data_IF_644359324603
#
_entry.id   IF_644359324603
#
_cell.length_a   1.000
_cell.length_b   1.000
_cell.length_c   1.000
_cell.angle_alpha   90.00
_cell.angle_beta   90.00
_cell.angle_gamma   90.00
#
_symmetry.space_group_name_H-M   'P 1'
#
loop_
_entity.id
_entity.type
_entity.pdbx_description
1 polymer ?
#
# COMPACT_ATOMS: atom_id res chain seq x y z
N UNK A 1 41.41 47.77 -72.60
CA UNK A 1 40.41 47.08 -72.73
C UNK A 1 39.56 47.39 -71.16
N UNK A 2 38.64 47.93 -70.73
CA UNK A 2 37.38 47.69 -69.79
C UNK A 2 36.85 46.60 -69.27
N UNK A 3 37.21 46.01 -68.40
CA UNK A 3 36.33 45.13 -68.06
C UNK A 3 35.00 44.99 -67.31
N UNK A 4 34.19 44.84 -68.28
CA UNK A 4 32.57 44.89 -67.42
C UNK A 4 32.79 44.38 -66.35
N UNK A 5 31.84 44.96 -65.03
CA UNK A 5 31.38 44.00 -63.99
C UNK A 5 30.73 43.23 -63.93
N UNK A 6 30.47 42.22 -63.84
CA UNK A 6 29.12 41.00 -63.53
C UNK A 6 28.27 41.89 -63.31
N UNK A 7 26.88 42.20 -63.86
CA UNK A 7 25.83 42.47 -63.92
C UNK A 7 24.85 41.78 -62.94
N UNK A 8 25.01 42.53 -61.65
CA UNK A 8 24.20 41.27 -60.38
C UNK A 8 22.66 41.64 -60.54
N UNK A 9 21.68 40.28 -61.13
CA UNK A 9 20.81 40.05 -60.88
C UNK A 9 19.93 39.64 -59.44
N UNK A 10 19.11 41.00 -58.99
CA UNK A 10 18.50 40.37 -57.94
C UNK A 10 17.14 39.98 -58.17
N UNK A 11 16.49 39.17 -57.58
CA UNK A 11 15.06 38.68 -57.46
C UNK A 11 14.68 38.38 -56.44
N UNK A 12 13.28 38.83 -55.99
CA UNK A 12 12.92 37.90 -54.94
C UNK A 12 12.62 36.71 -54.23
N UNK A 13 12.85 36.84 -52.86
CA UNK A 13 12.63 35.17 -52.96
C UNK A 13 11.50 34.76 -52.80
N UNK A 14 10.63 34.07 -53.13
CA UNK A 14 9.42 32.83 -52.95
C UNK A 14 9.01 33.07 -51.50
N UNK A 15 9.75 32.68 -50.76
CA UNK A 15 9.22 32.48 -49.32
C UNK A 15 9.41 33.69 -48.27
N UNK A 16 10.47 34.40 -48.58
CA UNK A 16 10.19 36.05 -47.52
C UNK A 16 10.32 36.92 -48.23
N UNK A 17 10.42 37.12 -48.99
CA UNK A 17 10.45 38.08 -50.48
C UNK A 17 11.12 39.16 -50.66
N UNK A 18 12.61 38.50 -49.66
CA UNK A 18 13.83 39.62 -49.80
C UNK A 18 14.52 39.58 -51.33
N UNK A 19 15.14 40.79 -51.74
CA UNK A 19 15.74 40.81 -53.01
C UNK A 19 17.01 39.67 -52.62
N UNK A 20 17.61 38.89 -53.37
CA UNK A 20 18.53 37.54 -53.23
C UNK A 20 19.56 38.10 -54.33
N UNK A 21 20.46 38.25 -54.55
CA UNK A 21 21.15 38.02 -55.72
C UNK A 21 21.01 36.45 -56.39
N UNK A 22 20.65 36.05 -57.80
CA UNK A 22 19.90 35.03 -58.30
C UNK A 22 20.64 34.13 -58.62
N UNK A 23 21.90 33.93 -58.10
CA UNK A 23 22.89 33.13 -58.34
C UNK A 23 23.38 32.44 -56.81
N UNK A 24 22.92 33.15 -56.06
CA UNK A 24 22.57 32.86 -54.73
C UNK A 24 21.11 32.60 -53.78
N UNK A 25 20.36 32.74 -54.69
CA UNK A 25 18.46 32.61 -54.13
C UNK A 25 18.96 31.38 -53.85
N UNK A 26 19.51 30.21 -54.50
CA UNK A 26 19.00 28.45 -54.07
C UNK A 26 19.77 28.38 -53.16
N UNK A 27 20.84 29.02 -52.54
CA UNK A 27 21.59 28.95 -51.20
C UNK A 27 20.79 30.27 -50.07
N UNK A 28 20.70 30.56 -50.71
CA UNK A 28 19.76 31.54 -49.57
C UNK A 28 18.37 30.71 -49.46
N UNK A 29 17.35 30.06 -50.40
CA UNK A 29 16.35 29.13 -50.07
C UNK A 29 16.75 27.74 -49.64
N UNK A 30 17.75 27.18 -49.12
CA UNK A 30 18.54 26.11 -48.36
C UNK A 30 18.79 26.18 -47.37
N UNK A 31 19.59 27.54 -46.90
CA UNK A 31 20.24 27.66 -45.60
C UNK A 31 20.02 28.83 -45.04
N UNK A 32 19.99 30.13 -45.49
CA UNK A 32 20.10 31.63 -45.38
C UNK A 32 18.48 32.27 -44.73
N UNK A 33 17.36 31.76 -45.69
CA UNK A 33 16.21 32.29 -45.56
C UNK A 33 15.45 31.91 -44.46
N UNK A 34 15.13 32.63 -43.65
CA UNK A 34 14.48 32.64 -42.67
C UNK A 34 13.16 32.40 -42.11
N UNK A 35 12.22 32.03 -43.54
CA UNK A 35 10.91 31.58 -44.06
C UNK A 35 11.47 30.27 -44.68
N UNK A 36 12.10 29.66 -44.91
CA UNK A 36 12.79 28.44 -45.28
C UNK A 36 11.36 26.83 -45.03
N UNK A 37 11.03 27.10 -43.61
CA UNK A 37 10.45 25.80 -43.27
C UNK A 37 8.52 26.43 -44.07
N UNK A 38 8.44 27.19 -44.77
CA UNK A 38 7.73 27.37 -46.04
C UNK A 38 7.53 26.46 -47.10
N UNK A 39 9.11 26.33 -47.26
CA UNK A 39 9.43 25.43 -48.45
C UNK A 39 8.52 24.20 -48.38
N UNK A 40 8.09 24.05 -49.48
CA UNK A 40 6.86 22.92 -50.09
C UNK A 40 8.31 21.78 -50.18
N UNK A 41 8.16 20.76 -49.49
CA UNK A 41 9.02 19.14 -50.20
C UNK A 41 8.22 18.05 -50.25
N UNK A 42 8.55 17.41 -51.09
CA UNK A 42 7.76 16.35 -51.55
C UNK A 42 8.58 15.17 -50.97
N UNK A 43 6.96 14.29 -49.88
CA UNK A 43 7.43 13.55 -48.72
C UNK A 43 8.75 11.94 -48.59
N UNK A 44 9.64 12.33 -48.47
CA UNK A 44 10.53 11.16 -48.39
C UNK A 44 10.38 9.52 -48.08
N UNK A 45 9.08 9.39 -47.63
CA UNK A 45 8.47 8.30 -47.60
C UNK A 45 7.77 7.83 -48.63
N UNK A 46 8.11 8.91 -50.06
CA UNK A 46 7.39 8.99 -51.67
C UNK A 46 5.62 8.34 -51.53
N UNK A 47 5.36 9.30 -50.70
CA UNK A 47 3.25 9.07 -50.48
C UNK A 47 3.12 9.79 -51.88
N UNK A 48 3.66 10.83 -52.30
CA UNK A 48 3.19 11.60 -53.70
C UNK A 48 2.65 13.32 -53.17
N UNK A 49 2.58 13.16 -51.84
CA UNK A 49 1.97 15.00 -51.14
C UNK A 49 3.74 15.44 -50.87
N UNK A 50 2.89 16.96 -51.43
CA UNK A 50 3.54 18.12 -51.08
C UNK A 50 3.42 18.65 -50.04
N UNK A 51 4.36 18.68 -49.68
CA UNK A 51 4.50 19.44 -47.57
C UNK A 51 5.25 20.50 -46.98
N UNK A 52 4.78 21.56 -46.86
CA UNK A 52 5.99 22.29 -45.78
C UNK A 52 6.76 21.66 -45.40
N UNK A 53 8.17 22.08 -45.18
CA UNK A 53 8.94 21.93 -44.14
C UNK A 53 8.71 21.86 -42.70
N UNK A 54 7.84 22.12 -42.37
CA UNK A 54 7.25 22.82 -40.86
C UNK A 54 6.31 21.80 -40.47
N UNK A 55 5.47 21.20 -41.48
CA UNK A 55 4.52 20.29 -41.68
C UNK A 55 5.08 18.94 -41.95
N UNK A 56 6.28 18.69 -42.32
CA UNK A 56 6.63 17.40 -42.41
C UNK A 56 6.84 15.96 -41.46
N UNK A 57 7.64 16.20 -40.47
CA UNK A 57 7.17 15.42 -39.21
C UNK A 57 6.00 15.08 -38.85
N UNK A 58 4.86 16.19 -38.43
CA UNK A 58 3.60 15.77 -38.35
C UNK A 58 3.09 15.12 -39.63
N UNK A 59 3.28 15.27 -40.93
CA UNK A 59 2.70 14.33 -42.09
C UNK A 59 3.01 13.30 -41.56
N UNK A 60 4.60 12.67 -41.45
CA UNK A 60 5.25 11.78 -41.21
C UNK A 60 4.32 10.40 -40.20
N UNK A 61 4.56 11.17 -39.09
CA UNK A 61 4.12 10.37 -37.60
C UNK A 61 2.63 10.17 -37.89
N UNK A 62 1.86 11.52 -38.20
CA UNK A 62 0.56 11.17 -37.99
C UNK A 62 -0.41 10.76 -39.40
N UNK A 63 -0.26 11.06 -40.65
CA UNK A 63 -0.85 11.52 -41.81
C UNK A 63 -0.16 10.99 -42.80
N UNK A 64 0.74 10.36 -42.41
CA UNK A 64 1.47 9.49 -44.19
C UNK A 64 1.28 8.24 -44.21
N UNK A 65 0.43 8.14 -45.44
CA UNK A 65 -0.36 6.45 -45.39
C UNK A 65 0.64 5.52 -45.70
N UNK A 66 2.03 6.00 -46.11
CA UNK A 66 3.16 4.63 -46.34
C UNK A 66 3.92 4.86 -44.73
N UNK A 67 3.66 5.57 -44.43
CA UNK A 67 4.74 5.20 -42.31
C UNK A 67 4.27 4.25 -41.84
N UNK A 68 5.71 3.23 -41.73
CA UNK A 68 5.15 2.09 -40.78
C UNK A 68 4.60 1.99 -39.10
N UNK A 69 3.61 1.83 -39.07
CA UNK A 69 3.00 1.88 -38.05
C UNK A 69 2.77 0.12 -37.32
N UNK A 70 2.74 0.33 -35.52
CA UNK A 70 2.44 -1.24 -35.56
C UNK A 70 0.96 -1.32 -36.09
N UNK A 71 1.06 -2.86 -35.97
CA UNK A 71 -0.61 -3.46 -36.02
C UNK A 71 -1.24 -3.32 -34.80
N UNK A 72 -2.59 -3.35 -34.89
CA UNK A 72 -3.24 -2.69 -33.65
C UNK A 72 -3.41 -3.84 -32.58
N UNK A 73 -3.11 -4.82 -33.09
CA UNK A 73 -2.71 -5.83 -32.11
C UNK A 73 -1.27 -6.20 -31.56
N UNK A 74 -0.70 -5.24 -32.03
CA UNK A 74 0.55 -5.41 -30.90
C UNK A 74 0.39 -5.42 -29.64
N UNK A 75 -0.40 -4.88 -28.72
CA UNK A 75 -0.11 -5.47 -27.30
C UNK A 75 -0.97 -7.14 -26.96
N UNK A 76 -1.27 -7.02 -27.99
CA UNK A 76 -1.85 -9.21 -27.76
C UNK A 76 -0.78 -9.63 -28.27
N UNK A 77 0.33 -9.82 -29.25
CA UNK A 77 1.85 -10.32 -29.40
C UNK A 77 2.24 -9.73 -30.73
N UNK A 78 1.12 -9.60 -31.87
CA UNK A 78 1.20 -8.97 -33.01
C UNK A 78 2.66 -8.41 -33.02
N UNK A 79 3.76 -8.86 -34.10
CA UNK A 79 5.71 -8.18 -34.28
C UNK A 79 5.22 -6.90 -35.50
N UNK A 80 4.64 -7.13 -36.12
CA UNK A 80 4.25 -6.73 -37.64
C UNK A 80 4.12 -4.85 -37.17
N UNK A 81 5.14 -4.25 -37.21
CA UNK A 81 4.93 -2.85 -38.79
C UNK A 81 4.82 -2.99 -39.83
N UNK A 82 3.37 -2.36 -40.42
CA UNK A 82 2.86 -2.57 -41.34
C UNK A 82 2.71 -0.85 -42.10
N UNK A 83 2.09 -0.79 -43.58
CA UNK A 83 2.18 1.03 -43.49
C UNK A 83 0.73 1.00 -43.48
N UNK A 84 0.36 2.92 -42.94
CA UNK A 84 -0.97 3.20 -42.47
C UNK A 84 -1.95 2.66 -43.38
N UNK A 85 -1.52 2.78 -44.49
CA UNK A 85 -2.62 2.10 -45.77
C UNK A 85 -2.94 0.45 -45.78
N UNK A 86 -1.80 0.29 -45.99
CA UNK A 86 -2.30 -1.28 -45.66
C UNK A 86 -2.55 -2.30 -44.39
N UNK A 87 -2.82 -1.33 -43.24
CA UNK A 87 -2.96 -1.38 -41.60
C UNK A 87 -4.70 -2.12 -41.56
N UNK A 88 -5.48 -1.60 -42.29
CA UNK A 88 -6.34 -2.70 -42.17
C UNK A 88 -6.53 -3.66 -42.80
N UNK A 89 -6.24 -3.66 -44.52
CA UNK A 89 -5.85 -5.23 -44.61
C UNK A 89 -5.45 -6.10 -44.31
N UNK A 90 -4.55 -5.68 -43.52
CA UNK A 90 -3.51 -7.06 -42.36
C UNK A 90 -4.67 -7.10 -41.57
N UNK A 91 -5.17 -6.50 -40.84
CA UNK A 91 -6.02 -6.54 -39.48
C UNK A 91 -7.38 -7.49 -40.11
N UNK A 92 -7.83 -7.30 -41.06
CA UNK A 92 -8.96 -8.14 -41.55
C UNK A 92 -8.26 -9.62 -42.43
N UNK A 93 -7.14 -9.52 -43.09
CA UNK A 93 -6.90 -11.27 -43.32
C UNK A 93 -6.54 -12.05 -42.77
N UNK A 94 -5.43 -11.17 -41.01
CA UNK A 94 -4.59 -12.06 -39.99
C UNK A 94 -5.89 -12.47 -38.98
N UNK A 95 -7.20 -12.05 -39.32
CA UNK A 95 -7.89 -12.15 -37.47
C UNK A 95 -8.00 -13.16 -36.85
N UNK A 96 -7.84 -14.38 -37.55
CA UNK A 96 -7.58 -15.57 -37.08
C UNK A 96 -6.50 -15.96 -36.35
N UNK A 97 -5.24 -15.00 -37.03
CA UNK A 97 -4.29 -15.02 -36.23
C UNK A 97 -4.31 -14.42 -34.55
N UNK A 98 -4.70 -13.29 -35.13
CA UNK A 98 -4.89 -12.12 -33.72
C UNK A 98 -6.00 -12.50 -32.97
N UNK A 99 -7.26 -13.31 -33.04
CA UNK A 99 -7.97 -13.88 -32.15
C UNK A 99 -6.88 -14.90 -31.55
N UNK A 100 -6.09 -15.79 -32.27
CA UNK A 100 -5.28 -16.28 -31.51
C UNK A 100 -4.65 -16.24 -30.10
N UNK A 101 -4.25 -15.33 -30.96
CA UNK A 101 -3.03 -14.49 -29.79
C UNK A 101 -3.86 -13.82 -28.57
N UNK A 102 -5.26 -13.13 -28.81
CA UNK A 102 -5.65 -12.84 -27.78
C UNK A 102 -6.32 -13.85 -26.67
N UNK A 103 -7.07 -15.10 -27.19
CA UNK A 103 -7.45 -16.93 -26.72
C UNK A 103 -6.04 -16.82 -25.78
N UNK A 104 -4.92 -17.22 -26.34
CA UNK A 104 -4.10 -17.34 -25.46
C UNK A 104 -3.64 -16.53 -24.56
N UNK A 105 -3.52 -15.45 -24.44
CA UNK A 105 -3.45 -14.18 -23.62
C UNK A 105 -4.70 -14.26 -22.58
N UNK A 106 -6.01 -14.84 -23.10
CA UNK A 106 -6.92 -14.51 -22.07
C UNK A 106 -6.29 -15.74 -21.16
N UNK A 107 -6.70 -16.99 -21.60
CA UNK A 107 -6.09 -18.61 -21.02
C UNK A 107 -4.47 -18.38 -20.23
N UNK A 108 -4.17 -17.37 -19.93
CA UNK A 108 -2.80 -17.29 -19.48
C UNK A 108 -3.45 -16.42 -18.46
N UNK A 109 -3.93 -15.95 -18.69
CA UNK A 109 -4.64 -14.77 -17.31
C UNK A 109 -5.50 -15.76 -16.62
N UNK A 110 -6.32 -16.23 -17.20
CA UNK A 110 -7.39 -16.40 -16.44
C UNK A 110 -6.63 -17.89 -15.27
N UNK A 111 -5.67 -18.51 -15.90
CA UNK A 111 -4.68 -19.88 -14.82
C UNK A 111 -4.02 -19.03 -13.98
N UNK A 112 -3.75 -17.83 -14.07
CA UNK A 112 -2.65 -16.88 -13.16
C UNK A 112 -3.56 -16.55 -11.94
N UNK A 113 -4.94 -15.81 -12.71
CA UNK A 113 -6.15 -15.45 -11.63
C UNK A 113 -6.51 -16.87 -10.91
N UNK A 114 -6.66 -18.07 -11.31
CA UNK A 114 -6.90 -19.33 -10.83
C UNK A 114 -6.04 -19.47 -9.74
N UNK A 115 -4.78 -19.44 -10.13
CA UNK A 115 -3.55 -19.94 -8.90
C UNK A 115 -3.78 -18.62 -8.30
N UNK A 116 -4.39 -17.64 -7.75
CA UNK A 116 -3.89 -16.35 -7.17
C UNK A 116 -4.91 -16.94 -6.17
N UNK A 117 -6.17 -16.96 -6.85
CA UNK A 117 -7.32 -17.32 -5.89
C UNK A 117 -7.07 -18.94 -4.89
N UNK A 118 -6.72 -19.75 -5.34
CA UNK A 118 -6.05 -21.20 -4.68
C UNK A 118 -5.02 -20.55 -3.70
N UNK A 119 -3.73 -19.38 -3.83
CA UNK A 119 -2.96 -19.29 -2.84
C UNK A 119 -3.59 -18.36 -1.80
N UNK A 120 -4.87 -17.00 -2.45
CA UNK A 120 -5.97 -16.31 -1.48
C UNK A 120 -6.16 -17.32 -0.58
N UNK A 121 -7.03 -18.24 -1.03
CA UNK A 121 -7.98 -19.41 0.11
C UNK A 121 -7.36 -19.66 0.82
N UNK A 122 -5.82 -20.66 0.39
CA UNK A 122 -4.97 -21.47 1.29
C UNK A 122 -4.77 -20.09 2.67
N UNK A 123 -4.05 -18.80 2.42
CA UNK A 123 -4.01 -17.81 3.27
C UNK A 123 -4.78 -17.41 4.08
N UNK A 124 -5.86 -17.74 3.88
CA UNK A 124 -7.49 -16.95 4.69
C UNK A 124 -7.16 -18.36 5.68
N UNK A 125 -7.27 -19.25 5.04
CA UNK A 125 -7.33 -20.65 5.86
C UNK A 125 -6.45 -21.04 6.89
N UNK A 126 -5.20 -20.64 6.68
CA UNK A 126 -3.89 -20.61 7.50
C UNK A 126 -4.45 -19.04 8.58
N UNK A 127 -4.52 -18.01 8.11
CA UNK A 127 -4.66 -17.01 9.07
C UNK A 127 -5.85 -17.01 10.11
N UNK A 128 -6.98 -17.61 9.66
CA UNK A 128 -7.93 -18.13 10.71
C UNK A 128 -7.78 -19.29 11.35
N UNK A 129 -7.02 -20.28 11.04
CA UNK A 129 -6.07 -20.88 12.03
C UNK A 129 -5.25 -20.32 12.90
N UNK A 130 -4.63 -19.71 12.80
CA UNK A 130 -3.77 -18.66 13.94
C UNK A 130 -4.59 -17.65 14.60
N UNK A 131 -5.43 -16.86 14.54
CA UNK A 131 -6.48 -16.45 15.12
C UNK A 131 -7.10 -17.35 15.61
N UNK A 132 -7.87 -18.47 15.60
CA UNK A 132 -8.28 -19.37 16.20
C UNK A 132 -6.55 -19.81 17.35
N UNK A 133 -6.12 -20.11 17.08
CA UNK A 133 -5.43 -20.74 18.21
C UNK A 133 -4.37 -19.32 19.10
N UNK A 134 -4.63 -18.41 18.69
CA UNK A 134 -4.45 -17.03 20.06
C UNK A 134 -5.12 -16.65 20.28
N UNK A 135 -6.68 -16.86 19.81
CA UNK A 135 -7.85 -16.74 20.66
C UNK A 135 -8.18 -17.90 21.65
N UNK A 136 -7.78 -18.85 21.97
CA UNK A 136 -7.33 -19.80 22.57
C UNK A 136 -6.07 -19.88 23.90
N UNK A 137 -5.16 -19.27 23.21
CA UNK A 137 -3.88 -19.41 24.02
C UNK A 137 -4.23 -17.95 25.54
N UNK A 138 -4.86 -16.99 24.49
CA UNK A 138 -5.57 -16.08 25.53
C UNK A 138 -6.52 -16.44 26.83
N UNK A 139 -7.84 -17.31 26.12
CA UNK A 139 -8.54 -17.62 27.08
C UNK A 139 -8.18 -19.06 28.18
N UNK A 140 -6.78 -20.03 27.86
CA UNK A 140 -6.20 -20.30 28.70
C UNK A 140 -5.04 -19.68 29.42
N UNK A 141 -4.55 -18.55 29.16
CA UNK A 141 -3.83 -17.73 30.03
C UNK A 141 -5.00 -17.04 30.67
N UNK A 142 -6.20 -16.84 30.54
CA UNK A 142 -7.14 -16.01 31.46
C UNK A 142 -7.96 -16.94 32.94
N UNK A 143 -7.85 -18.06 31.98
CA UNK A 143 -8.14 -19.36 33.11
C UNK A 143 -7.32 -19.40 34.00
N UNK A 144 -6.10 -19.78 33.47
CA UNK A 144 -4.79 -19.61 34.58
C UNK A 144 -4.44 -18.31 35.82
N UNK A 145 -4.89 -17.30 35.22
CA UNK A 145 -4.93 -16.43 36.14
C UNK A 145 -5.77 -16.54 37.34
N UNK A 146 -7.54 -16.74 36.63
CA UNK A 146 -8.34 -16.65 37.63
C UNK A 146 -8.20 -17.61 38.17
N UNK A 147 -8.15 -18.94 38.11
CA UNK A 147 -7.28 -19.95 38.72
C UNK A 147 -6.11 -19.77 40.04
N UNK A 148 -5.00 -18.82 39.25
CA UNK A 148 -4.12 -18.07 40.82
C UNK A 148 -4.55 -17.38 41.28
N UNK A 149 -6.16 -16.63 40.70
CA UNK A 149 -6.67 -15.88 42.36
C UNK A 149 -7.49 -16.11 42.96
N UNK A 150 -7.85 -16.85 42.49
CA UNK A 150 -9.35 -17.68 43.46
C UNK A 150 -8.06 -18.57 44.71
N UNK A 151 -7.21 -19.00 44.25
CA UNK A 151 -6.12 -19.76 45.20
C UNK A 151 -5.38 -19.23 45.85
N UNK A 152 -5.22 -17.52 45.54
CA UNK A 152 -4.63 -16.67 46.75
C UNK A 152 -5.82 -16.14 47.32
N UNK A 153 -7.05 -15.58 47.04
CA UNK A 153 -7.76 -15.00 47.99
C UNK A 153 -8.51 -16.23 48.55
N UNK A 154 -8.24 -17.46 48.58
CA UNK A 154 -9.01 -18.42 49.81
C UNK A 154 -7.29 -18.77 51.03
N UNK A 155 -6.39 -18.41 50.46
CA UNK A 155 -5.07 -18.66 50.69
C UNK A 155 -5.34 -16.70 52.26
N UNK A 156 -5.31 -16.08 51.45
CA UNK A 156 -5.71 -15.19 52.01
C UNK A 156 -6.86 -14.63 53.55
N UNK A 157 -8.03 -15.29 52.70
CA UNK A 157 -8.85 -15.62 53.99
C UNK A 157 -8.61 -16.73 54.82
N UNK A 158 -7.88 -17.78 54.74
CA UNK A 158 -7.54 -18.45 55.53
C UNK A 158 -6.31 -18.08 56.74
N UNK A 159 -5.80 -16.90 56.41
CA UNK A 159 -4.42 -16.24 57.25
C UNK A 159 -5.36 -15.72 58.25
N UNK A 160 -6.80 -15.14 57.58
CA UNK A 160 -7.27 -13.65 58.02
C UNK A 160 -8.41 -14.17 59.50
N UNK A 161 -8.82 -15.63 59.20
CA UNK A 161 -9.16 -16.60 59.90
C UNK A 161 -8.23 -16.57 61.46
N UNK A 162 -7.02 -17.38 60.81
CA UNK A 162 -5.89 -17.61 61.81
C UNK A 162 -5.97 -16.05 62.88
N UNK A 163 -5.19 -15.09 62.19
CA UNK A 163 -5.17 -13.79 62.64
C UNK A 163 -6.53 -13.71 63.58
N UNK A 164 -7.53 -13.80 63.33
CA UNK A 164 -8.95 -13.17 64.35
C UNK A 164 -8.67 -14.29 65.27
N UNK A 165 -8.34 -16.14 64.79
CA UNK A 165 -9.01 -16.78 66.06
C UNK A 165 -7.55 -16.10 67.56
N UNK A 166 -6.26 -16.37 66.82
CA UNK A 166 -5.04 -15.99 67.50
C UNK A 166 -5.28 -14.65 68.30
N UNK A 167 -5.80 -13.30 67.65
CA UNK A 167 -6.29 -12.20 68.37
C UNK A 167 -7.17 -12.30 69.80
N UNK A 168 -8.24 -13.07 69.13
CA UNK A 168 -9.55 -13.22 70.33
C UNK A 168 -9.00 -14.34 71.12
N UNK A 169 -8.06 -15.24 71.14
CA UNK A 169 -7.55 -15.70 72.45
C UNK A 169 -6.15 -15.46 73.11
N UNK A 170 -5.32 -13.94 72.14
CA UNK A 170 -5.03 -13.30 73.31
C UNK A 170 -5.09 -12.21 73.69
N UNK A 171 -6.78 -12.05 73.37
CA UNK A 171 -7.31 -10.82 73.89
C UNK A 171 -8.21 -11.69 75.49
N UNK A 172 -8.56 -12.67 74.92
CA UNK A 172 -9.20 -13.38 76.05
C UNK A 172 -8.41 -13.66 77.23
N UNK A 173 -7.45 -14.01 76.74
CA UNK A 173 -6.15 -14.30 77.86
C UNK A 173 -5.30 -13.29 78.49
N UNK A 174 -5.31 -12.26 77.64
CA UNK A 174 -5.40 -11.00 78.81
C UNK A 174 -6.07 -10.38 79.47
N UNK A 175 -7.18 -10.46 79.39
CA UNK A 175 -8.60 -10.53 79.94
C UNK A 175 -8.69 -10.83 81.76
N UNK A 176 -7.63 -12.43 81.64
CA UNK A 176 -7.44 -13.60 82.82
C UNK A 176 -6.20 -12.62 83.76
N UNK A 177 -5.38 -12.00 83.08
CA UNK A 177 -4.12 -12.03 82.99
C UNK A 177 -3.83 -10.80 84.57
N UNK A 178 -3.20 -11.08 85.59
CA UNK A 178 -2.83 -10.11 86.71
C UNK A 178 -1.51 -9.31 86.65
N UNK A 179 -1.17 -8.53 85.43
CA UNK A 179 -0.84 -7.75 84.90
C UNK A 179 -1.18 -6.48 84.65
N UNK A 180 -0.22 -5.43 85.24
CA UNK A 180 -0.99 -3.73 85.35
C UNK A 180 -1.09 -3.59 84.26
N UNK A 181 -2.75 -2.64 84.50
CA UNK A 181 -3.68 -2.54 83.47
C UNK A 181 -2.92 -1.81 82.01
N UNK A 182 -1.49 -1.03 82.65
CA UNK A 182 -0.94 -0.37 80.94
C UNK A 182 -0.12 -0.99 80.35
N UNK A 183 -0.09 -1.95 80.70
CA UNK A 183 1.11 -3.31 80.16
C UNK A 183 -0.02 -3.67 78.99
N UNK A 184 -1.23 -4.45 80.01
CA UNK A 184 -2.01 -4.96 78.93
C UNK A 184 -2.76 -3.55 77.74
N UNK A 185 -2.98 -3.06 77.91
CA UNK A 185 -3.58 -2.05 77.01
C UNK A 185 -2.38 -1.52 76.10
N UNK A 186 -0.99 -1.61 76.21
CA UNK A 186 0.04 -1.64 75.22
C UNK A 186 -0.48 -2.78 74.44
N UNK A 187 -0.31 -4.13 74.95
CA UNK A 187 -0.04 -5.44 74.11
C UNK A 187 -1.79 -4.51 73.78
N UNK A 188 -2.63 -4.78 73.46
CA UNK A 188 -3.76 -4.92 72.73
C UNK A 188 -3.58 -3.62 71.71
N UNK A 189 -3.18 -3.07 72.00
CA UNK A 189 -2.96 -1.86 70.84
C UNK A 189 -1.89 -2.38 69.90
N UNK A 190 -0.67 -2.72 70.11
CA UNK A 190 -0.13 -3.76 69.47
C UNK A 190 -0.58 -4.84 68.49
N UNK A 191 -1.58 -5.18 69.07
CA UNK A 191 -2.36 -6.50 68.20
C UNK A 191 -3.38 -5.95 67.57
N UNK A 192 -3.78 -4.89 68.13
CA UNK A 192 -5.12 -4.29 67.05
C UNK A 192 -4.21 -2.98 65.77
N UNK A 193 -2.92 -2.66 65.95
CA UNK A 193 -2.02 -2.25 64.47
C UNK A 193 -1.62 -3.53 63.65
N UNK A 194 -1.37 -4.33 64.11
CA UNK A 194 -1.07 -5.68 63.30
C UNK A 194 -2.36 -6.16 62.79
N UNK A 195 -3.56 -5.79 63.41
CA UNK A 195 -5.17 -6.30 62.51
C UNK A 195 -4.83 -5.31 61.57
N UNK A 196 -4.95 -4.09 61.68
CA UNK A 196 -4.84 -3.02 60.92
C UNK A 196 -3.86 -3.12 59.35
N UNK A 197 -2.61 -3.53 59.89
CA UNK A 197 -1.43 -4.11 59.10
C UNK A 197 -2.08 -4.89 57.97
N UNK A 198 -2.95 -6.25 58.31
CA UNK A 198 -3.29 -7.41 57.82
C UNK A 198 -4.48 -6.87 56.81
N UNK A 199 -5.15 -5.96 57.21
CA UNK A 199 -6.19 -5.55 56.66
C UNK A 199 -5.41 -4.77 55.17
N UNK A 200 -4.68 -3.89 55.57
CA UNK A 200 -4.21 -2.90 54.08
C UNK A 200 -3.57 -4.05 53.22
N UNK A 201 -2.57 -5.04 53.72
CA UNK A 201 -1.93 -5.85 52.77
C UNK A 201 -3.09 -6.56 51.72
N UNK A 202 -4.15 -7.14 52.35
CA UNK A 202 -5.92 -7.61 51.28
C UNK A 202 -5.90 -6.89 50.74
N UNK A 203 -6.04 -5.44 51.03
CA UNK A 203 -6.47 -4.69 50.12
C UNK A 203 -5.47 -4.07 48.78
N UNK A 204 -4.22 -3.95 48.98
CA UNK A 204 -3.04 -3.84 48.21
C UNK A 204 -3.31 -4.84 47.43
N UNK A 205 -3.37 -6.11 47.49
CA UNK A 205 -3.52 -7.51 46.84
C UNK A 205 -4.47 -7.28 45.90
N UNK A 206 -5.89 -7.38 46.52
CA UNK A 206 -7.43 -6.76 45.54
C UNK A 206 -7.20 -6.24 44.55
N UNK A 207 -6.40 -4.67 45.07
CA UNK A 207 -6.22 -3.43 43.82
C UNK A 207 -5.00 -4.49 42.62
N UNK A 208 -4.45 -5.09 43.29
CA UNK A 208 -3.56 -5.69 42.29
C UNK A 208 -3.67 -6.51 41.34
N UNK A 209 -4.64 -7.37 41.50
CA UNK A 209 -5.55 -8.13 41.16
C UNK A 209 -6.42 -7.32 40.02
N UNK A 210 -7.09 -6.29 40.19
CA UNK A 210 -7.65 -5.79 39.55
C UNK A 210 -7.02 -4.70 38.43
N UNK A 211 -5.64 -4.56 38.80
CA UNK A 211 -5.01 -4.05 37.74
C UNK A 211 -4.80 -4.63 36.83
N UNK A 212 -4.62 -5.87 37.18
CA UNK A 212 -3.77 -7.19 36.16
C UNK A 212 -5.00 -7.11 35.20
N UNK A 213 -6.25 -7.79 35.63
CA UNK A 213 -7.18 -8.05 34.86
C UNK A 213 -7.56 -6.65 33.72
N UNK A 214 -7.24 -5.83 34.07
CA UNK A 214 -7.30 -4.87 33.22
C UNK A 214 -6.53 -4.69 32.22
N UNK A 215 -5.32 -5.07 32.31
CA UNK A 215 -4.25 -5.26 31.52
C UNK A 215 -4.26 -6.37 30.55
N UNK A 216 -5.15 -7.15 31.21
CA UNK A 216 -5.32 -8.48 29.87
C UNK A 216 -6.51 -7.92 28.95
N UNK A 217 -7.62 -7.24 29.87
CA UNK A 217 -8.96 -6.82 28.98
C UNK A 217 -8.58 -5.69 27.77
N UNK A 218 -7.34 -4.96 28.37
CA UNK A 218 -7.31 -3.66 26.85
C UNK A 218 -6.63 -4.48 26.29
N UNK A 219 -5.52 -5.58 26.23
CA UNK A 219 -4.52 -6.27 24.81
C UNK A 219 -5.58 -7.08 24.71
N UNK A 220 -6.84 -7.74 24.61
CA UNK A 220 -8.03 -8.32 24.01
C UNK A 220 -8.64 -7.26 23.04
N UNK A 221 -8.85 -6.60 23.52
CA UNK A 221 -9.45 -4.82 22.69
C UNK A 221 -8.62 -4.54 21.56
N UNK A 222 -7.22 -4.70 21.56
CA UNK A 222 -6.72 -3.86 20.57
C UNK A 222 -6.26 -4.42 19.40
N UNK A 223 -6.24 -6.45 19.71
CA UNK A 223 -6.27 -7.23 18.95
C UNK A 223 -8.01 -7.71 18.13
N UNK A 224 -8.29 -6.65 18.08
CA UNK A 224 -9.95 -7.65 17.57
C UNK A 224 -9.27 -6.45 16.16
N UNK A 225 -8.99 -7.00 15.23
CA UNK A 225 -8.16 -6.49 13.94
C UNK A 225 -9.46 -5.80 13.22
N UNK A 226 -9.28 -4.78 12.28
CA UNK A 226 -10.63 -3.97 11.64
C UNK A 226 -11.33 -5.05 10.52
N UNK A 227 -11.98 -5.57 11.38
CA UNK A 227 -13.04 -6.99 10.45
C UNK A 227 -14.27 -6.39 10.29
N UNK A 228 -14.49 -4.52 10.14
CA UNK A 228 -16.23 -4.38 10.28
C UNK A 228 -16.32 -3.29 9.01
N UNK A 229 -15.84 -3.78 7.85
CA UNK A 229 -15.91 -3.08 6.64
C UNK A 229 -17.09 -4.13 5.65
N UNK A 230 -18.63 -3.49 6.07
CA UNK A 230 -19.09 -3.77 5.17
C UNK A 230 -18.71 -4.02 3.59
N UNK A 231 -19.31 -4.87 2.84
CA UNK A 231 -19.15 -4.99 1.14
C UNK A 231 -20.45 -3.58 0.94
N UNK A 232 -19.86 -2.21 0.62
CA UNK A 232 -21.07 -1.67 -0.14
C UNK A 232 -21.53 -2.52 -1.64
N UNK A 233 -22.30 -1.91 -2.01
CA UNK A 233 -23.17 -2.19 -3.23
C UNK A 233 -22.68 -2.88 -4.62
#
# INVERSE_FOLDING_TARGET
MRLEEPVSVSVPCEYCAKQVDKRELRKHQAYDCPQSELRIMQCPKGCGQNIEARSLEKHIVDECPLELVPCDFQLSGCPRRITRRAKREHNSENIEYHLSLINKGSLERDDRTAKVEKTLRAREMELQGLYTALDQERKERAEMFDEFEERMMGMLEAFEDRIKENTDSSKKALSGSVLTTNNVDSMRRTVDGLTYDVQNMKKEALDMSVRVRRMQTAQAEQSSGPGGHRPAL
#
